data_IF_867157373722
#
_entry.id   IF_867157373722
#
_cell.length_a   1.000
_cell.length_b   1.000
_cell.length_c   1.000
_cell.angle_alpha   90.00
_cell.angle_beta   90.00
_cell.angle_gamma   90.00
#
_symmetry.space_group_name_H-M   'P 1'
#
loop_
_entity.id
_entity.type
_entity.pdbx_description
1 polymer ?
#
# COMPACT_ATOMS: atom_id res chain seq x y z
N UNK A 1 -28.08 78.88 -20.45
CA UNK A 1 -27.26 78.35 -19.60
C UNK A 1 -27.60 77.39 -18.66
N UNK A 2 -27.21 76.41 -18.32
CA UNK A 2 -27.80 76.05 -17.10
C UNK A 2 -26.52 75.43 -16.37
N UNK A 3 -26.15 75.46 -15.04
CA UNK A 3 -25.45 74.26 -14.26
C UNK A 3 -26.06 73.36 -13.63
N UNK A 4 -24.86 72.29 -14.08
CA UNK A 4 -24.97 70.54 -13.52
C UNK A 4 -24.49 71.17 -12.07
N UNK A 5 -24.99 70.84 -10.75
CA UNK A 5 -25.53 70.54 -9.64
C UNK A 5 -24.74 68.68 -9.73
N UNK A 6 -23.32 68.65 -9.52
CA UNK A 6 -23.04 67.41 -9.10
C UNK A 6 -23.23 67.01 -7.44
N UNK A 7 -24.01 65.84 -7.26
CA UNK A 7 -23.94 65.48 -5.68
C UNK A 7 -23.10 64.72 -5.43
N UNK A 8 -22.59 64.62 -4.20
CA UNK A 8 -21.11 63.84 -3.54
C UNK A 8 -21.91 62.02 -3.32
N UNK A 9 -21.37 61.45 -4.11
CA UNK A 9 -21.50 60.04 -3.64
C UNK A 9 -21.04 59.58 -2.52
N UNK A 10 -21.60 58.81 -1.71
CA UNK A 10 -20.99 58.73 -0.39
C UNK A 10 -19.89 57.88 -0.24
N UNK A 11 -18.84 58.11 0.40
CA UNK A 11 -17.85 57.34 0.63
C UNK A 11 -17.96 56.23 1.24
N UNK A 12 -19.03 55.92 1.50
CA UNK A 12 -19.24 54.56 2.08
C UNK A 12 -19.34 52.88 1.29
N UNK A 13 -19.52 53.29 0.14
CA UNK A 13 -19.41 52.25 -0.73
C UNK A 13 -17.56 52.14 -1.16
N UNK A 14 -17.09 52.64 -0.85
CA UNK A 14 -15.59 52.24 -1.48
C UNK A 14 -14.86 51.29 0.14
N UNK A 15 -15.46 50.84 1.04
CA UNK A 15 -15.34 50.24 2.41
C UNK A 15 -15.44 48.72 2.27
N UNK A 16 -16.71 48.55 1.66
CA UNK A 16 -17.44 47.28 1.00
C UNK A 16 -16.70 46.22 0.07
N UNK A 17 -15.77 47.14 -0.76
CA UNK A 17 -14.85 46.46 -2.00
C UNK A 17 -13.82 46.10 -1.12
N UNK A 18 -13.43 46.39 0.06
CA UNK A 18 -11.82 45.97 0.54
C UNK A 18 -12.23 44.21 1.20
N UNK A 19 -13.26 43.36 1.42
CA UNK A 19 -13.13 42.69 1.47
C UNK A 19 -13.61 40.98 0.52
N UNK A 20 -13.34 41.50 -0.69
CA UNK A 20 -13.26 40.15 -1.55
C UNK A 20 -11.91 40.25 -2.18
N UNK A 21 -10.72 39.17 -1.98
CA UNK A 21 -10.29 38.68 -2.64
C UNK A 21 -8.94 38.65 -1.97
N UNK A 22 -8.66 38.22 -0.52
CA UNK A 22 -7.43 37.30 -0.59
C UNK A 22 -7.43 35.95 -1.40
N UNK A 23 -7.26 36.05 -2.63
CA UNK A 23 -7.22 35.00 -3.55
C UNK A 23 -6.27 33.59 -2.67
N UNK A 24 -6.87 33.02 -1.81
CA UNK A 24 -6.56 31.66 -1.42
C UNK A 24 -6.67 31.20 -2.80
N UNK A 25 -5.64 30.75 -3.60
CA UNK A 25 -6.01 29.32 -4.58
C UNK A 25 -7.29 28.80 -4.51
N UNK A 26 -7.85 28.75 -5.11
CA UNK A 26 -9.24 27.55 -4.64
C UNK A 26 -8.38 26.20 -5.40
N UNK A 27 -8.25 25.29 -3.95
CA UNK A 27 -8.09 23.67 -4.06
C UNK A 27 -9.07 23.38 -4.41
N UNK A 28 -9.01 22.96 -5.65
CA UNK A 28 -10.18 21.86 -6.08
C UNK A 28 -10.21 20.51 -5.22
N UNK A 29 -11.11 20.60 -4.03
CA UNK A 29 -11.28 20.01 -3.12
C UNK A 29 -12.34 18.72 -3.56
N UNK A 30 -11.95 17.47 -3.71
CA UNK A 30 -13.01 16.75 -4.42
C UNK A 30 -14.22 16.69 -3.58
N UNK A 31 -15.76 17.19 -4.38
CA UNK A 31 -17.27 17.15 -3.31
C UNK A 31 -17.15 16.36 -2.25
N UNK A 32 -16.58 14.83 -2.48
CA UNK A 32 -16.33 13.94 -1.54
C UNK A 32 -15.39 14.14 0.09
N UNK A 33 -14.74 15.53 -0.67
CA UNK A 33 -13.61 15.23 0.71
C UNK A 33 -14.33 16.92 1.65
N UNK A 34 -13.97 16.61 2.96
CA UNK A 34 -14.48 17.58 4.03
C UNK A 34 -12.94 18.02 3.96
N UNK A 35 -12.15 19.01 3.94
CA UNK A 35 -11.10 19.99 4.75
C UNK A 35 -11.36 20.71 6.32
N UNK A 36 -10.26 20.40 7.09
CA UNK A 36 -10.66 21.22 8.19
C UNK A 36 -8.87 21.96 8.70
N UNK A 37 -9.69 23.48 8.13
CA UNK A 37 -8.20 24.11 8.21
C UNK A 37 -7.10 23.97 8.97
N UNK A 38 -7.64 24.34 10.45
CA UNK A 38 -6.74 24.29 11.39
C UNK A 38 -6.09 22.91 11.65
N UNK A 39 -6.39 21.76 11.33
CA UNK A 39 -5.87 20.46 11.87
C UNK A 39 -4.63 20.26 10.51
N UNK A 40 -4.80 20.36 9.38
CA UNK A 40 -4.26 19.93 8.02
C UNK A 40 -4.94 18.95 7.84
N UNK A 41 -6.11 18.40 8.15
CA UNK A 41 -6.94 17.33 7.67
C UNK A 41 -7.85 17.04 7.08
N UNK A 42 -7.65 16.04 5.71
CA UNK A 42 -8.44 15.70 5.20
C UNK A 42 -9.15 14.54 5.23
N UNK A 43 -10.45 14.18 4.91
CA UNK A 43 -11.25 13.70 5.16
C UNK A 43 -12.07 13.57 4.35
N UNK A 44 -12.15 12.49 2.77
CA UNK A 44 -13.06 12.12 2.37
C UNK A 44 -14.32 10.81 2.47
N UNK A 45 -15.29 11.02 1.99
CA UNK A 45 -16.74 9.97 2.29
C UNK A 45 -17.13 10.16 0.97
N UNK A 46 -17.22 8.94 0.33
CA UNK A 46 -18.17 8.61 -0.84
C UNK A 46 -19.77 8.11 -0.42
N UNK A 47 -20.44 8.04 0.75
CA UNK A 47 -21.37 7.46 1.31
C UNK A 47 -22.37 8.23 0.57
N UNK A 48 -23.74 7.13 -0.08
CA UNK A 48 -24.41 7.84 -0.85
C UNK A 48 -25.69 8.57 -0.25
N UNK A 49 -25.32 9.61 0.49
CA UNK A 49 -26.31 10.86 0.96
C UNK A 49 -26.76 11.57 0.23
N UNK A 50 -27.85 11.42 -1.29
CA UNK A 50 -28.29 12.23 -2.16
C UNK A 50 -28.64 13.42 -0.86
N UNK A 51 -27.64 14.39 -1.46
CA UNK A 51 -28.62 15.77 -1.19
C UNK A 51 -28.19 16.55 -2.25
N UNK A 52 -27.11 16.63 -3.23
CA UNK A 52 -27.47 17.44 -4.28
C UNK A 52 -27.55 16.54 -5.82
N UNK A 53 -28.17 16.86 -6.60
CA UNK A 53 -28.82 16.58 -7.73
C UNK A 53 -27.70 16.37 -9.35
N UNK A 54 -26.09 17.07 -8.71
CA UNK A 54 -25.47 17.09 -9.57
C UNK A 54 -23.79 16.61 -9.46
N UNK A 55 -23.71 15.79 -8.74
CA UNK A 55 -22.38 15.12 -8.82
C UNK A 55 -22.28 13.69 -9.28
N UNK A 56 -21.99 13.82 -10.69
CA UNK A 56 -21.92 12.66 -11.48
C UNK A 56 -20.66 11.83 -10.79
N UNK A 57 -21.06 10.88 -9.83
CA UNK A 57 -20.21 9.74 -9.92
C UNK A 57 -20.76 8.87 -8.72
N UNK A 58 -21.43 7.64 -9.18
CA UNK A 58 -21.58 6.56 -7.92
C UNK A 58 -20.69 6.20 -7.18
N UNK A 59 -20.57 6.16 -6.20
CA UNK A 59 -19.34 6.09 -5.03
C UNK A 59 -17.86 6.05 -5.79
N UNK A 60 -17.60 6.78 -6.66
CA UNK A 60 -16.37 6.45 -7.49
C UNK A 60 -15.58 8.36 -7.19
N UNK A 61 -14.35 8.05 -6.12
CA UNK A 61 -13.40 9.14 -5.67
C UNK A 61 -11.96 9.06 -6.46
N UNK A 62 -11.51 10.04 -7.24
CA UNK A 62 -9.95 9.73 -7.98
C UNK A 62 -8.85 10.81 -6.96
N UNK A 63 -8.28 10.53 -6.69
CA UNK A 63 -7.01 10.74 -5.84
C UNK A 63 -6.11 11.84 -6.88
N UNK A 64 -5.95 12.64 -6.56
CA UNK A 64 -5.00 13.36 -7.62
C UNK A 64 -3.91 14.50 -7.36
N UNK A 65 -2.78 14.58 -8.18
CA UNK A 65 -1.73 15.67 -7.17
C UNK A 65 -2.46 16.94 -6.86
N UNK A 66 -3.46 17.74 -7.97
CA UNK A 66 -4.26 18.97 -8.14
C UNK A 66 -5.58 19.07 -6.55
N UNK A 67 -5.85 17.59 -6.87
CA UNK A 67 -6.97 17.42 -5.44
C UNK A 67 -6.26 17.86 -4.11
N UNK A 68 -5.06 17.78 -3.60
CA UNK A 68 -4.67 17.41 -2.28
C UNK A 68 -3.73 18.95 -1.87
N UNK A 69 -3.51 19.53 -1.08
CA UNK A 69 -2.94 20.32 -0.02
C UNK A 69 -1.44 19.94 -0.09
N UNK A 70 -0.77 20.73 -0.25
CA UNK A 70 0.66 20.41 -0.07
C UNK A 70 0.99 20.38 0.92
N UNK A 71 0.56 20.81 2.41
CA UNK A 71 0.73 20.50 3.63
C UNK A 71 -0.67 19.52 4.56
N UNK A 72 -0.54 18.02 4.48
CA UNK A 72 -1.17 17.70 5.05
C UNK A 72 -0.64 16.92 6.66
N UNK A 73 -1.79 16.80 7.75
CA UNK A 73 -1.48 16.20 8.83
C UNK A 73 -1.83 14.98 8.75
N UNK A 74 -2.96 14.89 8.27
CA UNK A 74 -3.49 13.34 7.94
C UNK A 74 -4.50 13.34 6.86
N UNK A 75 -4.42 12.20 6.15
CA UNK A 75 -5.44 11.84 5.23
C UNK A 75 -6.17 10.81 5.57
N UNK A 76 -7.59 11.12 5.70
CA UNK A 76 -8.37 9.93 5.39
C UNK A 76 -9.05 9.69 4.41
N UNK A 77 -9.85 8.59 3.78
CA UNK A 77 -10.47 7.96 2.92
C UNK A 77 -11.32 6.86 3.38
N UNK A 78 -12.79 6.71 3.14
CA UNK A 78 -13.49 6.24 4.05
C UNK A 78 -14.86 6.08 2.73
N UNK A 79 -15.36 4.28 2.85
CA UNK A 79 -16.64 4.40 2.32
C UNK A 79 -16.71 4.55 0.78
N UNK A 80 -15.84 3.88 -0.02
CA UNK A 80 -15.90 4.25 -1.57
C UNK A 80 -16.44 2.88 -1.77
N UNK A 81 -16.69 3.35 -2.98
CA UNK A 81 -17.41 1.80 -3.73
C UNK A 81 -15.82 2.15 -5.03
N UNK A 82 -15.44 2.85 -5.31
CA UNK A 82 -14.41 2.88 -6.05
C UNK A 82 -13.33 4.31 -5.76
N UNK A 83 -11.95 3.57 -5.23
CA UNK A 83 -11.19 4.94 -4.90
C UNK A 83 -9.95 4.33 -6.34
N UNK A 84 -9.92 5.59 -6.99
CA UNK A 84 -8.62 5.52 -7.79
C UNK A 84 -7.41 6.56 -7.38
N UNK A 85 -5.74 6.21 -7.37
CA UNK A 85 -5.18 6.83 -6.48
C UNK A 85 -4.26 6.62 -7.84
N UNK A 86 -3.90 8.32 -8.38
CA UNK A 86 -3.36 8.28 -9.72
C UNK A 86 -1.69 8.55 -9.58
N UNK A 87 -1.28 8.36 -10.69
CA UNK A 87 0.73 8.33 -10.25
C UNK A 87 0.80 10.00 -9.91
N UNK A 88 2.16 9.72 -9.19
CA UNK A 88 2.05 11.19 -8.57
C UNK A 88 1.35 11.96 -7.85
N UNK A 89 0.32 10.93 -7.24
CA UNK A 89 -0.85 11.96 -6.44
C UNK A 89 -0.33 12.88 -5.45
N UNK A 90 1.01 12.12 -4.59
CA UNK A 90 1.54 12.80 -3.41
C UNK A 90 3.03 13.51 -3.75
N UNK A 91 2.97 13.82 -5.08
CA UNK A 91 4.31 14.70 -5.96
C UNK A 91 3.83 15.91 -5.14
N UNK A 92 4.88 16.24 -4.50
CA UNK A 92 5.06 17.52 -3.67
C UNK A 92 4.79 17.78 -2.09
N UNK A 93 3.76 16.63 -1.97
CA UNK A 93 3.10 16.17 -0.58
C UNK A 93 3.90 16.07 0.67
N UNK A 94 3.71 17.46 1.50
CA UNK A 94 3.77 16.47 2.96
C UNK A 94 2.68 16.13 3.93
N UNK A 95 3.21 14.86 4.26
CA UNK A 95 2.31 14.14 5.08
C UNK A 95 2.83 14.35 6.12
N UNK A 96 2.25 14.62 7.49
CA UNK A 96 2.76 14.49 8.93
C UNK A 96 2.46 13.38 9.38
N UNK A 97 1.33 12.92 9.92
CA UNK A 97 1.41 11.62 10.46
C UNK A 97 0.50 10.47 9.65
N UNK A 98 -0.51 10.30 9.15
CA UNK A 98 -0.89 9.34 8.38
C UNK A 98 -1.70 9.27 7.37
N UNK A 99 -1.91 8.20 6.20
CA UNK A 99 -2.88 8.13 5.47
C UNK A 99 -3.45 6.92 5.95
N UNK A 100 -5.02 6.98 6.10
CA UNK A 100 -5.61 5.94 6.36
C UNK A 100 -6.79 5.66 5.23
N UNK A 101 -7.13 4.62 4.17
CA UNK A 101 -7.96 3.62 3.50
C UNK A 101 -8.81 3.04 4.04
N UNK A 102 -10.21 3.13 4.43
CA UNK A 102 -11.18 2.57 4.88
C UNK A 102 -12.08 2.01 4.23
N UNK A 103 -13.24 0.37 4.13
CA UNK A 103 -14.10 0.30 3.85
C UNK A 103 -13.73 0.71 2.48
N UNK A 104 -12.78 0.23 1.60
CA UNK A 104 -12.87 0.36 0.18
C UNK A 104 -12.93 -0.65 -1.09
N UNK A 105 -14.11 -0.62 -1.28
CA UNK A 105 -14.91 -1.97 -2.66
C UNK A 105 -13.80 -2.79 -3.19
N UNK A 106 -13.32 -0.77 -4.08
CA UNK A 106 -12.28 -1.26 -4.94
C UNK A 106 -11.25 -0.04 -5.08
N UNK A 107 -10.13 -0.43 -4.43
CA UNK A 107 -8.96 0.22 -4.59
C UNK A 107 -7.98 0.00 -6.22
N UNK A 108 -8.18 1.05 -6.83
CA UNK A 108 -7.22 0.80 -8.15
C UNK A 108 -5.85 2.44 -7.84
N UNK A 109 -4.88 1.25 -7.33
CA UNK A 109 -3.57 2.35 -7.37
C UNK A 109 -2.72 2.36 -8.73
N UNK A 110 -2.43 3.26 -8.94
CA UNK A 110 -2.01 3.54 -10.12
C UNK A 110 0.41 3.26 -9.41
N UNK A 111 0.93 3.32 -10.67
CA UNK A 111 2.32 2.64 -10.46
C UNK A 111 3.25 4.71 -9.94
N UNK A 112 3.70 4.42 -9.38
CA UNK A 112 4.34 5.92 -8.84
C UNK A 112 3.46 6.85 -8.31
N UNK A 113 2.35 6.48 -7.56
CA UNK A 113 1.70 7.27 -6.63
C UNK A 113 2.29 8.10 -5.85
N UNK A 114 3.21 7.91 -5.02
CA UNK A 114 4.14 8.46 -3.85
C UNK A 114 5.26 8.90 -4.42
N UNK A 115 5.88 8.99 -5.75
CA UNK A 115 6.51 9.69 -6.21
C UNK A 115 6.84 11.05 -5.86
N UNK A 116 8.14 11.31 -5.69
CA UNK A 116 8.79 12.83 -5.24
C UNK A 116 7.49 13.18 -3.88
N UNK A 117 7.18 12.81 -3.08
CA UNK A 117 6.63 12.73 -1.78
C UNK A 117 7.32 13.21 -1.31
N UNK A 118 7.40 15.08 -0.22
CA UNK A 118 8.41 16.04 0.44
C UNK A 118 8.64 14.82 1.90
N UNK A 119 7.76 14.54 2.56
CA UNK A 119 7.75 14.11 3.86
C UNK A 119 6.72 12.61 3.50
N UNK A 120 6.86 11.36 3.84
CA UNK A 120 6.27 10.18 3.84
C UNK A 120 5.91 10.05 5.81
N UNK A 121 4.30 9.90 5.58
CA UNK A 121 3.70 9.67 6.54
C UNK A 121 4.59 8.70 7.64
N UNK A 122 4.05 8.84 8.75
CA UNK A 122 4.63 8.05 9.83
C UNK A 122 3.53 6.41 9.60
N UNK A 123 2.20 6.95 9.73
CA UNK A 123 1.74 5.73 9.22
C UNK A 123 0.62 5.07 7.73
N UNK A 124 0.61 4.10 7.42
CA UNK A 124 0.04 3.96 6.27
C UNK A 124 -1.05 2.91 6.55
N UNK A 125 -2.40 3.06 6.70
CA UNK A 125 -3.42 2.11 7.12
C UNK A 125 -4.18 2.04 5.83
N UNK A 126 -4.55 0.60 5.66
CA UNK A 126 -5.75 0.14 4.55
C UNK A 126 -6.17 -1.35 5.34
N UNK A 127 -7.53 -0.86 5.48
CA UNK A 127 -8.26 -1.75 6.50
C UNK A 127 -9.46 -1.99 4.87
N UNK A 128 -10.01 -3.00 5.52
CA UNK A 128 -11.51 -3.99 4.97
C UNK A 128 -11.79 -3.22 3.60
N UNK A 129 -10.82 -3.32 3.08
CA UNK A 129 -10.39 -2.92 1.15
C UNK A 129 -9.77 -4.33 0.39
N UNK A 130 -10.13 -4.04 -1.15
CA UNK A 130 -9.72 -4.81 -2.12
C UNK A 130 -9.01 -4.10 -3.16
N UNK A 131 -7.60 -4.37 -2.94
CA UNK A 131 -6.77 -4.14 -4.78
C UNK A 131 -7.04 -5.04 -5.46
N UNK A 132 -7.16 -4.75 -6.94
CA UNK A 132 -7.13 -6.16 -7.73
C UNK A 132 -5.89 -6.17 -8.28
N UNK A 133 -4.90 -4.67 -7.68
CA UNK A 133 -3.78 -5.33 -8.30
C UNK A 133 -2.79 -4.19 -7.22
N UNK A 134 -1.25 -4.66 -6.60
CA UNK A 134 -0.50 -3.83 -6.59
C UNK A 134 0.97 -3.48 -7.61
N UNK A 135 0.43 -2.59 -8.40
CA UNK A 135 1.52 -2.64 -9.22
C UNK A 135 2.71 -2.46 -9.66
N UNK A 136 3.70 -2.45 -10.14
CA UNK A 136 5.29 -2.22 -9.78
C UNK A 136 5.80 -0.39 -9.44
N UNK A 137 6.58 -0.29 -8.58
CA UNK A 137 7.11 0.90 -7.85
C UNK A 137 5.77 1.58 -7.11
N UNK A 138 4.17 0.79 -7.03
CA UNK A 138 3.34 1.67 -6.41
C UNK A 138 3.39 2.53 -5.36
N UNK A 139 4.57 2.09 -4.46
CA UNK A 139 5.20 2.63 -3.27
C UNK A 139 6.30 3.38 -3.04
N UNK A 140 6.89 3.69 -4.40
CA UNK A 140 8.25 4.17 -4.56
C UNK A 140 8.02 5.75 -4.09
N UNK A 141 9.16 6.19 -3.28
CA UNK A 141 9.22 7.58 -2.89
C UNK A 141 9.00 7.55 -1.19
N UNK A 142 8.22 6.44 -1.00
CA UNK A 142 7.65 5.95 0.59
C UNK A 142 9.04 5.91 1.64
N UNK A 143 10.16 6.70 2.10
CA UNK A 143 11.11 6.76 2.75
C UNK A 143 11.21 6.25 4.15
N UNK A 144 10.69 7.20 4.53
CA UNK A 144 10.63 6.89 6.50
C UNK A 144 9.02 6.25 6.66
N UNK A 145 8.47 5.26 6.28
CA UNK A 145 7.63 4.82 7.19
C UNK A 145 8.02 4.15 7.93
N UNK A 146 6.73 4.85 9.67
CA UNK A 146 6.87 3.40 10.94
C UNK A 146 6.18 2.41 10.51
N UNK A 147 4.72 3.09 10.15
CA UNK A 147 3.89 1.34 10.16
C UNK A 147 3.56 1.46 9.01
N UNK A 148 3.24 0.34 8.19
CA UNK A 148 3.18 -0.27 7.39
C UNK A 148 1.44 -1.21 7.53
N UNK A 149 0.13 -1.15 7.62
CA UNK A 149 -0.40 -2.05 8.31
C UNK A 149 -2.16 -1.87 7.42
N UNK A 150 -1.89 -3.26 6.75
CA UNK A 150 -2.84 -3.96 5.71
C UNK A 150 -3.62 -5.30 6.66
N UNK A 151 -4.77 -4.86 7.07
CA UNK A 151 -5.92 -5.30 7.87
C UNK A 151 -7.09 -6.06 7.17
N UNK A 152 -7.38 -6.88 7.03
CA UNK A 152 -8.98 -7.28 6.53
C UNK A 152 -8.69 -6.95 5.05
N UNK A 153 -7.81 -7.47 4.22
CA UNK A 153 -7.87 -7.20 3.37
C UNK A 153 -7.68 -8.35 1.49
N UNK A 154 -7.90 -8.11 1.07
CA UNK A 154 -7.82 -8.81 -0.39
C UNK A 154 -7.66 -8.01 -1.42
N UNK A 155 -6.21 -9.05 -2.25
CA UNK A 155 -5.33 -8.49 -2.77
C UNK A 155 -5.44 -9.58 -4.18
N UNK A 156 -5.68 -8.96 -5.73
CA UNK A 156 -5.65 -10.26 -6.71
C UNK A 156 -3.89 -10.27 -6.97
N UNK A 157 -3.66 -9.22 -7.03
CA UNK A 157 -1.68 -9.88 -7.54
C UNK A 157 -0.96 -8.50 -6.94
N UNK A 158 0.14 -8.98 -6.49
CA UNK A 158 1.33 -8.19 -6.14
C UNK A 158 2.57 -8.44 -7.19
N UNK A 159 2.60 -7.41 -8.08
CA UNK A 159 3.69 -7.44 -9.10
C UNK A 159 4.55 -7.50 -8.95
N UNK A 160 5.84 -8.05 -9.43
CA UNK A 160 7.46 -7.88 -9.37
C UNK A 160 7.30 -6.46 -9.01
N UNK A 161 8.46 -6.27 -8.24
CA UNK A 161 8.93 -4.58 -8.02
C UNK A 161 7.40 -3.51 -7.12
N UNK A 162 6.86 -4.40 -6.64
CA UNK A 162 5.65 -3.53 -6.17
C UNK A 162 5.67 -2.32 -5.00
N UNK A 163 7.08 -3.27 -4.27
CA UNK A 163 7.61 -2.14 -2.93
C UNK A 163 8.64 -1.86 -3.21
N UNK A 164 9.26 -1.90 -4.42
CA UNK A 164 10.96 -0.95 -4.80
C UNK A 164 11.11 0.14 -4.17
N UNK A 165 12.36 0.59 -4.14
CA UNK A 165 12.67 1.84 -3.78
C UNK A 165 11.29 2.41 -2.90
N UNK A 166 11.24 1.78 -2.14
CA UNK A 166 11.29 1.92 -0.62
C UNK A 166 12.21 1.88 0.37
N UNK A 167 12.84 2.95 1.01
CA UNK A 167 14.14 3.02 2.03
C UNK A 167 13.94 2.69 3.20
N UNK A 168 13.29 2.99 4.05
CA UNK A 168 13.23 2.68 5.50
C UNK A 168 11.89 2.03 5.65
N UNK A 169 11.39 0.96 6.02
CA UNK A 169 9.87 0.53 7.24
C UNK A 169 10.39 -0.07 7.69
N UNK A 170 10.20 0.66 8.82
CA UNK A 170 10.03 0.14 10.37
C UNK A 170 9.06 -1.15 10.25
N UNK A 171 8.00 -1.03 10.00
CA UNK A 171 7.19 -2.35 10.14
C UNK A 171 5.98 -2.02 8.77
N UNK A 172 6.25 -3.39 8.51
CA UNK A 172 5.11 -3.77 7.44
C UNK A 172 4.29 -5.43 7.82
N UNK A 173 3.08 -4.96 8.01
CA UNK A 173 1.61 -5.68 8.81
C UNK A 173 0.86 -5.51 8.33
N UNK A 174 1.20 -7.22 7.24
CA UNK A 174 -0.27 -7.90 7.02
C UNK A 174 -0.89 -9.19 8.31
N UNK A 175 -2.57 -8.29 8.33
CA UNK A 175 -3.20 -9.14 9.31
C UNK A 175 -4.43 -9.70 8.66
N UNK A 176 -4.77 -10.75 8.70
CA UNK A 176 -6.21 -11.30 7.85
C UNK A 176 -5.92 -11.30 6.30
N UNK A 177 -4.97 -11.22 5.54
CA UNK A 177 -5.18 -11.32 4.25
C UNK A 177 -5.63 -12.13 3.06
N UNK A 178 -5.99 -11.94 2.52
CA UNK A 178 -6.17 -12.96 0.83
C UNK A 178 -6.12 -12.32 -0.43
N UNK A 179 -4.68 -12.80 -0.71
CA UNK A 179 -4.04 -12.67 -1.86
C UNK A 179 -3.60 -13.53 -3.12
N UNK A 180 -4.15 -13.23 -3.83
CA UNK A 180 -4.45 -14.37 -5.27
C UNK A 180 -3.02 -14.78 -5.58
N UNK A 181 -2.36 -13.96 -5.65
CA UNK A 181 -1.05 -14.22 -6.84
C UNK A 181 0.06 -13.12 -5.59
N UNK A 182 1.12 -13.50 -5.81
CA UNK A 182 2.29 -12.89 -5.35
C UNK A 182 3.68 -12.93 -6.39
N UNK A 183 4.27 -12.09 -7.38
CA UNK A 183 4.90 -12.39 -8.65
C UNK A 183 6.51 -12.41 -8.03
N UNK A 184 7.20 -13.06 -9.00
CA UNK A 184 8.60 -13.17 -8.09
C UNK A 184 9.16 -11.74 -8.13
N UNK A 185 10.18 -11.71 -7.09
CA UNK A 185 10.69 -9.95 -6.81
C UNK A 185 9.66 -9.19 -6.07
N UNK A 186 8.13 -9.25 -5.68
CA UNK A 186 7.46 -8.59 -5.79
C UNK A 186 7.91 -7.66 -4.06
N UNK A 187 8.34 -8.27 -3.18
CA UNK A 187 8.69 -7.40 -2.12
C UNK A 187 10.36 -6.96 -2.57
N UNK A 188 10.98 -7.29 -3.63
CA UNK A 188 11.98 -6.81 -3.55
C UNK A 188 12.56 -5.16 -4.12
N UNK A 189 14.01 -5.26 -3.42
CA UNK A 189 14.44 -3.86 -3.48
C UNK A 189 14.36 -2.83 -2.82
N UNK A 190 13.38 -3.49 -1.47
CA UNK A 190 13.15 -2.77 -0.39
C UNK A 190 14.48 -2.46 0.42
N UNK A 191 15.11 -0.79 0.71
CA UNK A 191 16.63 -0.89 1.15
C UNK A 191 16.96 -1.25 2.65
N UNK A 192 16.01 -1.18 3.54
CA UNK A 192 15.66 -2.13 4.85
C UNK A 192 14.32 -1.91 5.53
N UNK A 193 14.00 -3.19 5.41
CA UNK A 193 13.10 -3.39 5.92
C UNK A 193 12.99 -3.80 7.63
N UNK A 194 12.11 -3.42 8.77
CA UNK A 194 12.47 -4.18 9.98
C UNK A 194 11.94 -5.10 10.23
N UNK A 195 10.63 -5.26 10.12
CA UNK A 195 9.87 -6.52 10.56
C UNK A 195 9.00 -6.42 9.43
N UNK A 196 8.57 -7.52 8.87
CA UNK A 196 8.19 -8.28 8.33
C UNK A 196 6.96 -9.02 8.67
N UNK A 197 5.70 -8.84 8.88
CA UNK A 197 4.83 -9.24 9.61
C UNK A 197 3.34 -10.31 9.07
N UNK A 198 3.45 -11.62 8.54
CA UNK A 198 2.19 -11.86 8.31
C UNK A 198 1.41 -12.66 9.34
N UNK A 199 0.28 -12.64 9.50
CA UNK A 199 -0.33 -13.03 11.20
C UNK A 199 -1.64 -13.48 10.52
N UNK A 200 -2.69 -14.52 11.08
CA UNK A 200 -4.06 -14.30 12.12
C UNK A 200 -5.05 -14.37 10.19
N UNK A 201 -4.87 -15.46 9.79
CA UNK A 201 -5.65 -16.12 8.75
C UNK A 201 -4.92 -15.52 7.00
N UNK A 202 -3.81 -15.83 7.37
CA UNK A 202 -2.98 -15.21 5.87
C UNK A 202 -3.21 -16.12 4.42
N UNK A 203 -3.99 -16.11 3.50
CA UNK A 203 -3.71 -17.11 2.44
C UNK A 203 -3.24 -16.75 1.31
N UNK A 204 -2.49 -17.33 0.64
CA UNK A 204 -1.75 -17.01 -0.65
C UNK A 204 -1.97 -17.73 -1.84
N UNK A 205 -3.02 -17.54 -3.22
CA UNK A 205 -2.97 -18.32 -3.73
C UNK A 205 -1.63 -19.19 -4.77
N UNK A 206 -0.68 -18.22 -5.12
CA UNK A 206 0.66 -18.88 -5.47
C UNK A 206 1.77 -17.35 -5.14
N UNK A 207 2.80 -18.12 -5.07
CA UNK A 207 3.53 -16.95 -4.53
C UNK A 207 4.70 -17.47 -5.35
N UNK A 208 5.31 -16.91 -6.33
CA UNK A 208 7.05 -16.60 -7.37
C UNK A 208 7.84 -17.23 -6.40
N UNK A 209 9.23 -17.29 -7.10
CA UNK A 209 10.35 -17.68 -6.49
C UNK A 209 10.96 -16.15 -6.19
N UNK A 210 12.12 -15.88 -5.21
CA UNK A 210 12.62 -15.13 -4.84
C UNK A 210 12.09 -14.08 -4.61
N UNK A 211 11.23 -14.34 -3.87
CA UNK A 211 10.11 -12.63 -3.22
C UNK A 211 10.35 -11.65 -3.05
N UNK A 212 11.32 -11.76 -1.74
CA UNK A 212 12.38 -10.58 -1.41
C UNK A 212 14.02 -10.19 -1.93
N UNK A 213 13.70 -11.03 -3.06
CA UNK A 213 15.19 -10.32 -3.52
C UNK A 213 15.64 -9.27 -3.80
N UNK A 214 16.94 -9.01 -3.23
CA UNK A 214 17.24 -7.62 -2.84
C UNK A 214 16.73 -6.43 -2.07
N UNK A 215 16.09 -7.39 -1.23
CA UNK A 215 15.51 -7.06 0.18
C UNK A 215 16.39 -7.33 1.33
N UNK A 216 16.68 -6.47 2.69
CA UNK A 216 17.47 -6.70 3.69
C UNK A 216 15.89 -6.90 4.35
N UNK A 217 15.58 -7.78 5.82
CA UNK A 217 14.34 -7.94 6.79
C UNK A 217 15.17 -7.95 8.08
N UNK A 218 14.85 -7.57 9.17
CA UNK A 218 15.43 -7.65 10.16
C UNK A 218 14.98 -8.76 10.83
N UNK A 219 13.27 -9.05 10.81
CA UNK A 219 12.78 -10.06 11.40
C UNK A 219 11.48 -10.10 10.14
N UNK A 220 11.37 -11.23 9.73
CA UNK A 220 10.19 -12.30 9.18
C UNK A 220 9.29 -12.80 9.94
N UNK A 221 8.38 -12.66 9.98
CA UNK A 221 7.15 -13.25 10.68
C UNK A 221 6.08 -14.25 10.29
N UNK A 222 6.03 -15.11 9.54
CA UNK A 222 4.72 -16.11 8.74
C UNK A 222 3.67 -16.48 10.16
N UNK A 223 2.75 -16.17 10.55
CA UNK A 223 2.18 -17.34 11.20
C UNK A 223 0.60 -17.10 10.86
N UNK A 224 0.08 -18.73 11.24
CA UNK A 224 -1.54 -18.87 10.49
C UNK A 224 -1.62 -18.16 9.23
N UNK A 225 -0.58 -19.31 8.42
CA UNK A 225 -0.75 -18.83 7.55
C UNK A 225 -0.99 -20.22 5.97
N UNK A 226 -1.78 -20.25 5.02
CA UNK A 226 -2.18 -21.42 4.20
C UNK A 226 -1.50 -20.62 2.81
N UNK A 227 -0.13 -21.22 2.20
CA UNK A 227 0.53 -20.26 1.11
C UNK A 227 0.79 -21.12 0.47
N UNK A 228 0.61 -21.49 -0.98
CA UNK A 228 1.36 -21.88 -2.46
C UNK A 228 2.27 -21.13 -3.07
N UNK A 229 3.51 -21.86 -2.86
CA UNK A 229 4.50 -21.62 -3.48
C UNK A 229 5.59 -22.15 -4.71
N UNK A 230 6.20 -21.24 -5.39
CA UNK A 230 7.17 -22.18 -6.16
C UNK A 230 8.18 -22.15 -5.11
N UNK A 231 9.72 -23.30 -5.89
CA UNK A 231 10.40 -23.63 -5.45
C UNK A 231 11.66 -22.21 -5.23
N UNK A 232 11.87 -21.70 -4.15
CA UNK A 232 13.26 -21.00 -4.41
C UNK A 232 12.66 -19.50 -3.74
N UNK A 233 11.22 -19.85 -3.16
CA UNK A 233 10.14 -18.42 -2.68
C UNK A 233 11.09 -17.67 -1.98
N UNK A 234 12.16 -18.29 -1.00
CA UNK A 234 12.69 -17.38 -0.08
C UNK A 234 14.61 -16.99 -1.03
N UNK A 235 14.32 -17.40 -2.28
CA UNK A 235 16.39 -17.12 -2.91
C UNK A 235 16.25 -15.83 -2.76
N UNK A 236 17.63 -15.73 -2.27
CA UNK A 236 17.92 -14.25 -2.17
C UNK A 236 17.22 -13.10 -0.92
N UNK A 237 17.28 -14.04 0.18
CA UNK A 237 16.46 -13.51 0.89
C UNK A 237 17.53 -13.16 2.30
N UNK A 238 17.50 -12.05 2.63
CA UNK A 238 18.59 -11.41 3.51
C UNK A 238 18.38 -10.98 5.24
N UNK A 239 17.34 -11.83 5.61
CA UNK A 239 16.81 -11.87 7.28
C UNK A 239 17.85 -11.79 8.39
N UNK A 240 18.01 -11.03 9.56
CA UNK A 240 18.24 -11.35 10.66
C UNK A 240 17.63 -12.50 11.29
N UNK A 241 16.38 -12.50 11.54
CA UNK A 241 15.38 -13.38 11.98
C UNK A 241 14.71 -13.81 11.10
N UNK A 242 13.96 -14.95 11.07
CA UNK A 242 12.78 -15.75 9.78
C UNK A 242 12.09 -16.68 11.55
N UNK A 243 10.69 -16.20 11.42
CA UNK A 243 9.57 -17.09 12.03
C UNK A 243 9.00 -18.02 11.72
N UNK A 244 8.26 -18.79 11.15
CA UNK A 244 7.52 -19.93 10.75
C UNK A 244 6.44 -20.80 11.54
N UNK A 245 5.30 -20.64 11.71
CA UNK A 245 4.60 -21.34 12.93
C UNK A 245 3.45 -21.29 11.96
N UNK A 246 2.60 -22.33 12.47
CA UNK A 246 0.66 -22.60 12.36
C UNK A 246 1.07 -22.22 11.10
N UNK A 247 1.87 -22.81 9.97
CA UNK A 247 1.78 -22.44 8.97
C UNK A 247 1.94 -23.53 7.87
N UNK A 248 0.71 -23.78 6.73
CA UNK A 248 0.57 -24.57 5.79
C UNK A 248 1.40 -24.20 4.22
N UNK A 249 2.17 -24.72 3.77
CA UNK A 249 2.54 -24.89 2.41
C UNK A 249 2.33 -25.69 1.64
N UNK A 250 2.09 -25.20 0.44
CA UNK A 250 1.45 -25.90 -0.72
C UNK A 250 2.63 -25.58 -1.76
N UNK A 251 3.09 -26.81 -2.73
CA UNK A 251 3.62 -26.66 -4.27
C UNK A 251 2.55 -25.96 -5.10
N UNK A 252 3.00 -25.00 -5.96
CA UNK A 252 2.60 -24.49 -7.32
C UNK A 252 2.30 -25.90 -8.45
N UNK A 253 1.62 -25.56 -9.46
CA UNK A 253 2.10 -26.31 -10.70
C UNK A 253 2.93 -26.37 -11.57
N UNK A 254 3.47 -25.01 -11.73
CA UNK A 254 4.60 -24.30 -11.89
C UNK A 254 5.89 -25.14 -11.41
N UNK A 255 5.72 -25.20 -10.47
CA UNK A 255 6.87 -25.99 -9.44
C UNK A 255 7.00 -27.60 -9.75
N UNK A 256 5.81 -28.23 -10.05
CA UNK A 256 5.49 -29.85 -10.06
C UNK A 256 5.79 -30.00 -11.78
N UNK A 257 5.79 -29.19 -12.38
CA UNK A 257 5.79 -29.48 -13.95
C UNK A 257 7.56 -29.31 -14.04
N UNK A 258 8.46 -28.13 -13.29
CA UNK A 258 9.88 -28.37 -13.24
C UNK A 258 10.61 -29.36 -12.82
N UNK A 259 10.01 -29.81 -11.71
CA UNK A 259 10.26 -31.10 -11.22
C UNK A 259 9.74 -32.30 -12.17
N UNK A 260 8.64 -32.87 -12.92
CA UNK A 260 8.74 -33.37 -13.76
C UNK A 260 9.97 -33.60 -14.70
N UNK A 261 10.30 -32.35 -15.15
CA UNK A 261 11.08 -32.35 -16.28
C UNK A 261 12.68 -32.71 -15.77
N UNK A 262 12.91 -32.85 -14.50
CA UNK A 262 14.41 -33.51 -13.91
C UNK A 262 14.66 -34.29 -13.60
N UNK A 263 12.87 -35.49 -13.07
CA UNK A 263 13.27 -37.10 -12.11
C UNK A 263 12.16 -37.54 -13.13
N UNK A 264 12.34 -38.33 -13.50
CA UNK A 264 11.68 -39.67 -13.72
C UNK A 264 12.35 -40.59 -12.83
N UNK A 265 11.86 -40.73 -11.66
CA UNK A 265 12.24 -41.55 -10.45
C UNK A 265 11.45 -41.48 -9.35
N UNK A 266 10.77 -42.32 -8.37
CA UNK A 266 9.63 -42.69 -7.73
C UNK A 266 8.77 -41.35 -7.36
N UNK A 267 7.41 -41.36 -7.93
CA UNK A 267 6.15 -40.92 -6.56
C UNK A 267 6.37 -41.88 -5.52
N UNK A 268 6.75 -40.76 -4.86
CA UNK A 268 6.17 -40.81 -3.46
C UNK A 268 4.96 -39.87 -2.87
N UNK A 269 4.07 -40.29 -1.77
CA UNK A 269 3.34 -39.28 -1.45
C UNK A 269 3.77 -37.98 -1.09
N UNK A 270 2.72 -36.83 -1.62
CA UNK A 270 3.57 -35.67 -0.80
C UNK A 270 2.45 -35.09 0.37
N UNK A 271 2.91 -35.75 1.62
CA UNK A 271 1.88 -35.01 2.70
C UNK A 271 2.63 -33.47 2.87
N UNK A 272 1.42 -33.14 3.84
CA UNK A 272 1.25 -31.54 4.18
C UNK A 272 2.18 -31.53 5.11
N UNK A 273 3.60 -30.36 4.90
CA UNK A 273 4.39 -30.25 6.50
C UNK A 273 4.01 -28.90 7.21
N UNK A 274 4.04 -29.50 8.68
CA UNK A 274 3.83 -28.56 9.33
C UNK A 274 5.01 -27.67 10.40
N UNK A 275 5.33 -26.79 9.68
CA UNK A 275 6.46 -26.08 10.33
C UNK A 275 6.71 -25.76 11.83
N UNK A 276 6.54 -26.36 12.97
CA UNK A 276 6.52 -25.41 13.91
C UNK A 276 7.67 -25.59 14.68
N UNK A 277 8.72 -24.91 13.91
CA UNK A 277 10.15 -24.31 14.24
C UNK A 277 11.31 -24.37 13.23
N UNK A 278 11.51 -23.56 12.39
CA UNK A 278 12.54 -23.38 12.03
C UNK A 278 13.83 -22.19 12.89
N UNK A 279 14.84 -23.30 13.61
CA UNK A 279 15.71 -23.05 13.88
C UNK A 279 16.82 -22.71 12.93
N UNK A 280 17.29 -21.28 12.02
CA UNK A 280 18.17 -21.52 10.72
C UNK A 280 19.23 -22.16 11.39
N UNK A 281 19.92 -22.71 12.40
CA UNK A 281 20.91 -24.19 11.97
C UNK A 281 20.53 -25.04 11.94
N UNK A 282 19.12 -25.81 11.57
CA UNK A 282 19.30 -26.96 11.18
C UNK A 282 18.13 -27.06 9.73
N UNK A 283 18.73 -26.23 8.74
CA UNK A 283 17.69 -26.06 7.06
C UNK A 283 17.02 -28.16 7.03
N UNK A 284 15.89 -28.30 7.32
CA UNK A 284 15.07 -29.84 6.43
C UNK A 284 13.43 -28.86 7.02
N UNK A 285 13.01 -28.20 5.43
CA UNK A 285 11.70 -28.47 5.17
C UNK A 285 12.03 -29.20 3.85
N UNK A 286 11.66 -30.63 3.88
CA UNK A 286 11.37 -31.01 2.64
C UNK A 286 10.21 -30.93 1.41
N UNK A 287 10.70 -30.08 0.56
CA UNK A 287 10.37 -29.85 -1.10
C UNK A 287 10.59 -28.45 -1.05
N UNK A 288 10.55 -27.44 -0.59
CA UNK A 288 11.13 -26.25 0.13
C UNK A 288 12.60 -26.12 -0.26
N UNK A 289 13.48 -25.95 -1.17
CA UNK A 289 14.88 -25.80 -0.98
C UNK A 289 15.32 -24.62 -0.50
N UNK A 290 15.06 -24.66 1.41
CA UNK A 290 15.98 -23.49 1.47
C UNK A 290 17.47 -23.70 0.95
N UNK A 291 18.03 -23.72 0.31
CA UNK A 291 19.07 -23.59 -0.08
C UNK A 291 20.43 -22.68 0.70
N UNK A 292 20.71 -23.14 1.41
CA UNK A 292 21.60 -22.37 2.22
C UNK A 292 22.16 -21.25 2.10
N UNK A 293 21.59 -20.28 3.24
CA UNK A 293 21.80 -19.39 4.06
C UNK A 293 23.40 -19.72 4.56
N UNK A 294 24.55 -19.32 3.71
CA UNK A 294 25.57 -19.19 3.51
C UNK A 294 25.89 -18.05 5.06
N UNK A 295 26.49 -18.49 5.75
CA UNK A 295 27.44 -18.12 7.16
C UNK A 295 27.75 -16.59 6.97
N UNK A 296 28.45 -16.57 5.32
CA UNK A 296 29.43 -16.13 4.68
C UNK A 296 28.60 -14.70 4.59
N UNK A 297 27.33 -14.30 4.28
CA UNK A 297 26.24 -13.08 4.16
C UNK A 297 25.70 -12.55 5.39
N UNK A 298 26.19 -12.83 6.86
CA UNK A 298 25.65 -12.35 7.73
C UNK A 298 26.80 -11.48 8.05
#
# INVERSE_FOLDING_TARGET
MAPLILAPLPLFLLLFLCFSSAAASELSTPSACASVPSAHSLVCSCSSTASSPSSSSGGHLQLSSASLPDLLHQLVVHSCARLTIASGTFRGKTIVDHIKLLDIVRLDLRPDAFRAIRRSPRLFLLQNSHLPSIPPFAFAGLTRLKHFWWRNISIGRVHENAFAKMAFVDYLYFHTANIKAIDSGAFGHIHRLGHLFFRDGIRIGRMGARVFSGTRVGELVVEEATVKADAGVFGGLKAARVRISDCWWGETDAGRRRKGRRTRKRRTQEEAVEVNEINLRSGLVTGLYVSEISDRDL
#
